data_IF_837945598880
#
_entry.id   IF_837945598880
#
_cell.length_a   1.000
_cell.length_b   1.000
_cell.length_c   1.000
_cell.angle_alpha   90.00
_cell.angle_beta   90.00
_cell.angle_gamma   90.00
#
_symmetry.space_group_name_H-M   'P 1'
#
loop_
_entity.id
_entity.type
_entity.pdbx_description
1 polymer ?
#
# COMPACT_ATOMS: atom_id res chain seq x y z
N UNK A 1 -10.64 31.57 9.91
CA UNK A 1 -11.40 30.77 10.06
C UNK A 1 -11.57 29.63 9.00
N UNK A 2 -12.04 30.45 7.75
CA UNK A 2 -12.17 30.13 6.14
C UNK A 2 -11.23 29.08 5.62
N UNK A 3 -10.10 29.54 5.84
CA UNK A 3 -8.83 29.33 5.10
C UNK A 3 -8.08 27.61 5.52
N UNK A 4 -8.73 27.51 6.59
CA UNK A 4 -8.05 26.06 7.43
C UNK A 4 -9.19 25.00 6.91
N UNK A 5 -10.80 25.35 6.89
CA UNK A 5 -11.87 24.32 6.43
C UNK A 5 -11.30 24.00 4.92
N UNK A 6 -10.99 25.00 4.11
CA UNK A 6 -10.07 24.69 2.99
C UNK A 6 -9.60 23.66 2.32
N UNK A 7 -8.41 23.71 3.89
CA UNK A 7 -7.14 22.91 3.59
C UNK A 7 -7.65 21.48 3.66
N UNK A 8 -8.50 21.37 4.48
CA UNK A 8 -8.86 19.85 5.26
C UNK A 8 -9.61 19.34 3.79
N UNK A 9 -10.48 20.16 3.11
CA UNK A 9 -11.30 19.76 1.68
C UNK A 9 -10.19 19.37 0.86
N UNK A 10 -9.47 20.10 0.63
CA UNK A 10 -8.09 19.76 -0.45
C UNK A 10 -7.52 18.53 -0.09
N UNK A 11 -7.02 18.15 1.27
CA UNK A 11 -6.28 17.04 1.47
C UNK A 11 -7.24 16.04 1.25
N UNK A 12 -8.48 16.07 1.75
CA UNK A 12 -9.87 14.72 1.48
C UNK A 12 -9.50 14.28 0.10
N UNK A 13 -9.80 15.22 -0.99
CA UNK A 13 -10.08 15.69 -2.26
C UNK A 13 -8.67 14.62 -2.99
N UNK A 14 -7.57 15.01 -2.36
CA UNK A 14 -6.39 14.03 -2.78
C UNK A 14 -6.22 13.02 -2.24
N UNK A 15 -6.54 12.70 -1.18
CA UNK A 15 -6.41 10.88 -0.42
C UNK A 15 -7.86 10.30 -1.36
N UNK A 16 -8.77 11.02 -1.62
CA UNK A 16 -9.85 9.93 -2.60
C UNK A 16 -9.34 10.06 -3.91
N UNK A 17 -8.04 10.89 -4.10
CA UNK A 17 -7.92 10.50 -6.10
C UNK A 17 -7.03 9.49 -6.25
N UNK A 18 -5.66 9.55 -4.83
CA UNK A 18 -4.66 9.40 -4.82
C UNK A 18 -4.59 8.54 -3.32
N UNK A 19 -4.81 6.86 -3.55
CA UNK A 19 -4.90 6.32 -2.50
C UNK A 19 -3.38 6.31 -1.92
N UNK A 20 -3.04 6.37 -1.04
CA UNK A 20 -1.94 6.58 0.37
C UNK A 20 -1.39 7.84 0.43
N UNK A 21 -1.98 8.51 -0.09
CA UNK A 21 -1.55 10.20 0.74
C UNK A 21 -1.83 10.44 1.84
N UNK A 22 -0.35 10.10 2.89
CA UNK A 22 -0.89 10.20 4.21
C UNK A 22 -0.84 11.83 4.52
N UNK A 23 -1.06 11.63 6.14
CA UNK A 23 -1.00 12.98 6.89
C UNK A 23 -0.36 13.26 7.72
N UNK A 24 -0.03 14.21 8.78
CA UNK A 24 0.69 14.53 9.53
C UNK A 24 -0.10 13.47 10.98
N UNK A 25 -1.09 12.49 11.00
CA UNK A 25 -1.57 11.19 12.30
C UNK A 25 -1.10 10.08 11.53
N UNK A 26 -0.56 10.16 10.45
CA UNK A 26 -0.86 8.65 9.34
C UNK A 26 0.16 7.96 10.56
N UNK A 27 -0.44 6.73 10.85
CA UNK A 27 0.47 5.84 11.79
C UNK A 27 1.37 4.86 10.63
N UNK A 28 2.58 4.64 11.73
CA UNK A 28 3.33 3.65 11.24
C UNK A 28 3.14 2.36 10.52
N UNK A 29 1.97 2.27 10.84
CA UNK A 29 1.26 0.69 10.50
C UNK A 29 0.69 1.21 9.11
N UNK A 30 -0.23 2.35 8.84
CA UNK A 30 -0.68 2.31 7.75
C UNK A 30 0.14 2.85 6.59
N UNK A 31 1.06 3.81 7.16
CA UNK A 31 2.40 4.09 6.01
C UNK A 31 3.36 2.93 5.53
N UNK A 32 2.94 1.67 6.51
CA UNK A 32 4.06 0.48 6.27
C UNK A 32 3.09 -0.30 5.27
N UNK A 33 1.96 -0.57 5.39
CA UNK A 33 1.04 -1.26 4.79
C UNK A 33 0.83 -0.41 3.05
N UNK A 34 1.06 0.51 2.76
CA UNK A 34 1.01 1.67 1.74
C UNK A 34 2.22 1.01 0.57
N UNK A 35 3.27 1.37 1.60
CA UNK A 35 4.17 0.98 1.12
C UNK A 35 4.80 -0.63 0.40
N UNK A 36 4.28 -1.70 1.28
CA UNK A 36 4.06 -3.01 1.25
C UNK A 36 3.56 -3.25 0.10
N UNK A 37 2.16 -2.51 -0.53
CA UNK A 37 0.84 -2.96 -1.66
C UNK A 37 1.58 -1.71 -2.51
N UNK A 38 2.37 -0.76 -3.15
CA UNK A 38 2.46 -0.02 -3.76
C UNK A 38 3.89 -0.90 -4.54
N UNK A 39 4.98 -1.55 -3.41
CA UNK A 39 6.03 -2.56 -4.00
C UNK A 39 5.55 -3.44 -5.03
N UNK A 40 3.97 -4.67 -4.29
CA UNK A 40 4.02 -5.30 -4.69
C UNK A 40 2.89 -5.25 -6.21
N UNK A 41 2.20 -3.67 -6.33
CA UNK A 41 1.72 -3.40 -7.54
C UNK A 41 2.70 -2.92 -8.46
N UNK A 42 4.12 -2.34 -7.72
CA UNK A 42 5.08 -2.17 -8.90
C UNK A 42 6.05 -3.83 -9.22
N UNK A 43 6.07 -4.69 -8.82
CA UNK A 43 6.52 -6.18 -9.04
C UNK A 43 5.25 -6.74 -9.66
N UNK A 44 4.47 -6.74 -9.86
CA UNK A 44 3.03 -6.79 -10.68
C UNK A 44 3.21 -6.36 -12.29
N UNK A 45 3.53 -5.01 -12.38
CA UNK A 45 3.62 -4.00 -13.33
C UNK A 45 4.55 -4.07 -13.96
N UNK A 46 6.29 -4.38 -13.50
CA UNK A 46 7.27 -4.74 -13.60
C UNK A 46 7.61 -6.19 -14.54
N UNK A 47 7.47 -6.58 -15.45
CA UNK A 47 8.05 -7.40 -16.18
C UNK A 47 8.97 -8.08 -15.55
N UNK A 48 10.34 -7.48 -15.57
CA UNK A 48 11.65 -7.96 -15.42
C UNK A 48 11.75 -8.33 -14.12
N UNK A 49 11.04 -7.63 -13.26
CA UNK A 49 10.96 -8.04 -11.63
C UNK A 49 10.28 -9.01 -11.00
N UNK A 50 9.27 -9.42 -11.89
CA UNK A 50 8.36 -10.52 -11.69
C UNK A 50 8.98 -11.90 -12.34
N UNK A 51 9.68 -11.56 -13.55
CA UNK A 51 10.96 -12.90 -13.90
C UNK A 51 11.88 -12.92 -13.12
N UNK A 52 12.32 -12.08 -12.01
CA UNK A 52 13.50 -12.44 -11.28
C UNK A 52 12.75 -13.41 -10.48
N UNK A 53 11.77 -12.62 -9.93
CA UNK A 53 10.79 -13.32 -8.65
C UNK A 53 10.25 -14.48 -9.05
N UNK A 54 9.94 -15.62 -10.00
CA UNK A 54 9.75 -16.60 -10.52
C UNK A 54 10.81 -17.53 -10.90
N UNK A 55 12.44 -16.89 -11.57
CA UNK A 55 13.61 -17.60 -11.43
C UNK A 55 13.61 -17.68 -9.60
N UNK A 56 13.49 -16.86 -8.91
CA UNK A 56 14.62 -17.30 -7.74
C UNK A 56 13.72 -18.17 -6.73
N UNK A 57 12.37 -18.08 -6.87
CA UNK A 57 11.49 -18.89 -6.45
C UNK A 57 10.96 -20.35 -7.13
N UNK A 58 12.02 -20.96 -8.22
CA UNK A 58 11.38 -21.65 -9.24
C UNK A 58 10.22 -21.73 -9.39
N UNK A 59 9.62 -20.98 -9.52
CA UNK A 59 7.66 -21.07 -9.46
C UNK A 59 7.13 -20.84 -10.94
N UNK A 60 6.33 -20.80 -11.54
CA UNK A 60 5.45 -20.57 -12.83
C UNK A 60 5.32 -18.72 -12.42
N UNK A 61 5.19 -17.73 -13.55
CA UNK A 61 4.94 -16.61 -13.08
C UNK A 61 3.56 -16.29 -12.98
N UNK A 62 2.66 -16.95 -13.03
CA UNK A 62 1.12 -17.43 -12.81
C UNK A 62 1.16 -17.47 -11.45
N UNK A 63 1.79 -18.88 -10.87
CA UNK A 63 1.79 -18.20 -9.41
C UNK A 63 2.42 -17.53 -8.56
N UNK A 64 3.25 -16.74 -9.20
CA UNK A 64 3.61 -15.86 -8.24
C UNK A 64 2.93 -14.53 -8.22
N UNK A 65 2.41 -13.99 -9.49
CA UNK A 65 1.59 -13.37 -9.36
C UNK A 65 0.26 -13.14 -8.60
N UNK A 66 -0.36 -14.48 -8.90
CA UNK A 66 -1.34 -15.43 -7.68
C UNK A 66 -0.62 -14.80 -5.90
N UNK A 67 0.45 -15.16 -5.53
CA UNK A 67 0.80 -15.17 -4.60
C UNK A 67 1.14 -13.93 -4.25
N UNK A 68 1.63 -13.09 -4.99
CA UNK A 68 1.89 -11.67 -4.85
C UNK A 68 0.21 -10.98 -4.57
N UNK A 69 -0.94 -10.60 -5.27
CA UNK A 69 -2.01 -10.53 -5.16
C UNK A 69 -2.73 -10.90 -3.74
N UNK A 70 -2.41 -12.25 -3.21
CA UNK A 70 -3.05 -12.93 -1.98
C UNK A 70 -2.19 -11.98 -0.71
N UNK A 71 -0.97 -11.32 -0.94
CA UNK A 71 -0.28 -11.07 -0.35
C UNK A 71 -0.81 -9.11 -0.12
N UNK A 72 -1.18 -8.58 -0.70
CA UNK A 72 -1.83 -7.46 -0.83
C UNK A 72 -2.97 -7.09 0.09
N UNK A 73 -4.11 -8.11 0.84
CA UNK A 73 -5.23 -7.72 1.88
C UNK A 73 -4.17 -7.26 2.93
N UNK A 74 -3.18 -7.63 3.33
CA UNK A 74 -2.75 -7.86 4.71
C UNK A 74 -1.03 -8.10 4.97
N UNK A 75 -0.50 -7.27 4.01
CA UNK A 75 0.91 -7.18 3.79
C UNK A 75 1.52 -7.11 5.62
N UNK A 76 1.39 -6.36 6.26
CA UNK A 76 1.83 -6.36 7.74
C UNK A 76 1.40 -6.89 8.47
N UNK A 77 0.64 -7.82 8.63
CA UNK A 77 -0.01 -7.83 10.00
C UNK A 77 -1.84 -7.42 9.90
N UNK A 78 -2.51 -7.71 11.48
CA UNK A 78 -2.92 -7.47 12.11
C UNK A 78 -2.60 -5.54 12.24
N UNK A 79 -3.72 -4.72 12.10
CA UNK A 79 -3.62 -3.76 12.64
C UNK A 79 -3.28 -3.47 13.80
N UNK A 80 -2.47 -3.03 14.75
CA UNK A 80 -1.92 -3.18 16.31
C UNK A 80 -3.67 -1.67 16.35
N UNK A 81 -3.46 -2.87 18.03
CA UNK A 81 -4.84 -2.70 18.51
C UNK A 81 -4.62 -1.04 19.05
N UNK A 82 -5.88 -0.20 18.73
CA UNK A 82 -5.30 1.37 18.92
C UNK A 82 -5.76 1.44 20.80
N UNK A 83 -4.43 1.88 20.89
CA UNK A 83 -4.55 2.09 21.89
C UNK A 83 -6.10 3.15 22.61
N UNK A 84 -6.94 2.63 23.24
CA UNK A 84 -7.99 3.25 24.24
C UNK A 84 -7.39 4.66 24.94
N UNK A 85 -8.00 5.63 24.51
CA UNK A 85 -7.90 7.01 24.86
C UNK A 85 -8.48 7.03 26.48
#
# INVERSE_FOLDING_TARGET
MGDRYNIHSQLEHLQSKYIGTGHADTGRYEWLVNQHRDSYASYLGHFDVLNYFAVVENETKARVRFNIMEKMLQPCGPPPEKAED
#
